data_IF_923286894685
#
_entry.id   IF_923286894685
#
_cell.length_a   1.000
_cell.length_b   1.000
_cell.length_c   1.000
_cell.angle_alpha   90.00
_cell.angle_beta   90.00
_cell.angle_gamma   90.00
#
_symmetry.space_group_name_H-M   'P 1'
#
loop_
_entity.id
_entity.type
_entity.pdbx_description
1 polymer ?
#
# COMPACT_ATOMS: atom_id res chain seq x y z
N UNK A 1 -17.27 16.36 -1.41
CA UNK A 1 -16.16 16.51 -2.60
C UNK A 1 -15.58 15.31 -3.38
N UNK A 2 -15.97 15.63 -5.04
CA UNK A 2 -15.92 14.85 -5.77
C UNK A 2 -14.82 14.19 -6.15
N UNK A 3 -14.93 12.58 -5.84
CA UNK A 3 -13.83 11.54 -6.25
C UNK A 3 -13.09 11.93 -7.85
N UNK A 4 -11.87 12.13 -7.77
CA UNK A 4 -11.28 12.22 -9.02
C UNK A 4 -11.32 11.46 -9.97
N UNK A 5 -11.25 11.21 -11.53
CA UNK A 5 -11.22 10.41 -12.46
C UNK A 5 -10.21 9.29 -12.22
N UNK A 6 -10.82 7.81 -12.74
CA UNK A 6 -9.92 7.16 -12.55
C UNK A 6 -8.80 7.34 -14.51
N UNK A 7 -7.67 7.16 -13.73
CA UNK A 7 -6.47 7.61 -15.05
C UNK A 7 -7.10 6.95 -16.60
N UNK A 8 -7.07 6.94 -17.65
CA UNK A 8 -7.58 6.70 -18.85
C UNK A 8 -6.19 5.14 -18.91
N UNK A 9 -7.48 3.98 -18.78
CA UNK A 9 -6.95 2.94 -19.16
C UNK A 9 -5.56 2.87 -20.13
N UNK A 10 -4.76 3.30 -19.73
CA UNK A 10 -3.47 2.92 -20.94
C UNK A 10 -2.83 1.31 -20.46
N UNK A 11 -2.16 0.94 -21.49
CA UNK A 11 -2.02 -0.16 -21.53
C UNK A 11 -0.47 -0.45 -21.19
N UNK A 12 -0.35 0.58 -20.10
CA UNK A 12 1.21 1.01 -18.98
C UNK A 12 1.69 1.02 -17.90
N UNK A 13 2.46 1.25 -17.04
CA UNK A 13 2.24 0.74 -15.81
C UNK A 13 1.39 2.07 -15.22
N UNK A 14 0.54 2.02 -14.19
CA UNK A 14 0.57 3.13 -13.26
C UNK A 14 0.82 2.97 -11.92
N UNK A 15 1.23 4.65 -11.83
CA UNK A 15 1.78 4.88 -10.50
C UNK A 15 0.60 6.02 -10.08
N UNK A 16 0.33 5.81 -8.76
CA UNK A 16 -0.29 5.92 -7.76
C UNK A 16 -0.08 6.57 -6.22
N UNK A 17 -0.53 7.57 -5.82
CA UNK A 17 -0.17 8.21 -4.63
C UNK A 17 -1.45 8.22 -3.71
N UNK A 18 -0.90 7.39 -2.36
CA UNK A 18 -2.07 7.53 -1.25
C UNK A 18 -1.77 8.51 -0.30
N UNK A 19 -2.43 9.15 0.35
CA UNK A 19 -1.78 10.65 1.49
C UNK A 19 -2.59 10.09 2.58
N UNK A 20 -1.72 9.74 4.03
CA UNK A 20 -2.70 9.88 5.31
C UNK A 20 -1.99 10.60 6.38
N UNK A 21 -2.56 10.58 7.56
CA UNK A 21 -1.59 11.65 8.68
C UNK A 21 -1.59 10.77 9.69
N UNK A 22 -0.31 10.55 9.99
CA UNK A 22 0.53 9.81 11.26
C UNK A 22 0.26 11.01 12.37
N UNK A 23 -0.63 10.16 13.29
CA UNK A 23 -0.85 10.95 14.47
C UNK A 23 0.32 10.90 15.83
N UNK A 24 0.09 11.71 16.78
CA UNK A 24 1.31 11.60 17.82
C UNK A 24 2.48 12.99 17.26
N UNK A 25 3.47 12.35 17.72
CA UNK A 25 5.39 13.54 17.36
C UNK A 25 5.76 12.02 16.74
N UNK A 26 6.63 12.45 15.77
CA UNK A 26 7.36 11.29 14.62
C UNK A 26 8.28 9.92 15.81
N UNK A 27 8.35 10.35 17.33
CA UNK A 27 8.94 9.64 18.01
C UNK A 27 7.96 8.59 18.57
N UNK A 28 6.90 8.65 18.30
CA UNK A 28 5.79 7.65 18.95
C UNK A 28 4.91 6.58 17.89
N UNK A 29 5.91 7.03 16.45
CA UNK A 29 5.23 6.09 15.61
C UNK A 29 6.11 4.72 15.63
N UNK A 30 5.51 3.55 15.53
CA UNK A 30 5.97 2.40 15.38
C UNK A 30 5.99 1.84 14.19
N UNK A 31 6.91 0.70 14.12
CA UNK A 31 6.95 -0.25 12.65
C UNK A 31 5.65 -0.31 12.60
N UNK A 32 5.46 -0.58 10.90
CA UNK A 32 4.53 -1.35 10.48
C UNK A 32 5.00 -2.20 9.01
N UNK A 33 3.57 -2.29 8.42
CA UNK A 33 3.17 -3.17 7.09
C UNK A 33 2.31 -2.54 6.02
N UNK A 34 2.95 -2.62 4.62
CA UNK A 34 2.02 -2.26 4.06
C UNK A 34 1.17 -3.78 3.63
N UNK A 35 -0.11 -4.11 3.82
CA UNK A 35 -0.97 -5.08 3.26
C UNK A 35 -0.60 -5.13 1.75
N UNK A 36 -0.11 -6.26 0.30
CA UNK A 36 -0.52 -6.39 -0.77
C UNK A 36 -1.31 -7.56 -0.66
N UNK A 37 -2.45 -7.49 -1.19
CA UNK A 37 -3.62 -8.77 -1.48
C UNK A 37 -4.10 -9.03 -3.21
N UNK A 38 -3.90 -9.81 -3.37
CA UNK A 38 -4.59 -9.97 -4.66
C UNK A 38 -5.99 -9.36 -4.40
N UNK A 39 -6.90 -9.99 -3.54
CA UNK A 39 -8.39 -10.05 -3.50
C UNK A 39 -8.55 -8.47 -2.94
N UNK A 40 -7.59 -7.61 -2.51
CA UNK A 40 -7.20 -6.13 -2.63
C UNK A 40 -7.13 -5.06 -3.75
N UNK A 41 -7.13 -6.20 -4.71
CA UNK A 41 -6.67 -5.35 -6.19
C UNK A 41 -5.20 -5.18 -6.70
N UNK A 42 -4.49 -5.91 -5.81
CA UNK A 42 -3.05 -5.46 -6.01
C UNK A 42 -2.15 -6.47 -7.09
N UNK A 43 -1.82 -6.06 -8.19
CA UNK A 43 -1.20 -6.61 -9.33
C UNK A 43 0.28 -7.45 -8.83
N UNK A 44 1.23 -6.58 -9.48
CA UNK A 44 2.59 -6.50 -9.41
C UNK A 44 3.45 -5.36 -9.69
N UNK A 45 4.36 -4.95 -8.41
CA UNK A 45 4.65 -3.67 -8.60
C UNK A 45 5.82 -3.12 -7.29
N UNK A 46 6.14 -2.23 -7.67
CA UNK A 46 6.50 -1.45 -6.43
C UNK A 46 5.99 -0.44 -5.04
N UNK A 47 6.48 -0.49 -4.31
CA UNK A 47 6.18 0.53 -3.02
C UNK A 47 7.55 1.71 -2.64
N UNK A 48 7.00 3.02 -1.95
CA UNK A 48 7.59 4.02 -1.76
C UNK A 48 6.38 4.29 -0.89
N UNK A 49 7.30 4.62 0.45
CA UNK A 49 6.53 5.36 2.08
C UNK A 49 7.94 6.62 2.00
N UNK A 50 7.29 7.97 1.51
CA UNK A 50 7.74 9.23 2.07
C UNK A 50 8.95 9.13 1.20
N UNK A 51 8.78 8.65 -0.19
CA UNK A 51 10.08 8.47 -1.16
C UNK A 51 11.01 7.52 -0.57
N UNK A 52 11.23 6.63 0.28
CA UNK A 52 11.72 5.43 0.43
C UNK A 52 11.27 4.06 -0.04
N UNK A 53 12.24 3.32 -0.64
CA UNK A 53 11.63 2.29 -1.50
C UNK A 53 11.62 1.20 -0.65
N UNK A 54 10.51 0.66 -0.46
CA UNK A 54 10.31 -0.91 0.44
C UNK A 54 10.45 -1.85 -0.51
N UNK A 55 10.54 -2.08 -1.66
CA UNK A 55 10.74 -3.21 -2.57
C UNK A 55 9.41 -3.35 -3.18
N UNK A 56 9.66 -4.65 -3.99
CA UNK A 56 9.10 -5.62 -4.83
C UNK A 56 7.63 -6.09 -4.35
N UNK A 57 5.97 -5.96 -4.77
CA UNK A 57 5.18 -7.16 -4.30
C UNK A 57 4.82 -8.00 -5.46
N UNK A 58 4.17 -9.24 -5.19
CA UNK A 58 3.87 -10.13 -6.13
C UNK A 58 2.41 -10.65 -5.56
N UNK A 59 1.68 -10.39 -4.58
CA UNK A 59 0.73 -11.48 -3.87
C UNK A 59 0.04 -12.41 -4.48
N UNK A 60 -0.06 -12.51 -5.87
CA UNK A 60 -0.52 -13.84 -6.71
C UNK A 60 0.31 -14.74 -6.55
N UNK A 61 2.10 -14.50 -6.75
CA UNK A 61 2.52 -15.56 -6.48
C UNK A 61 3.06 -16.00 -5.34
N UNK A 62 2.99 -15.17 -3.98
CA UNK A 62 3.20 -15.00 -2.93
C UNK A 62 4.87 -15.55 -2.47
N UNK A 63 5.07 -16.05 -1.09
CA UNK A 63 4.44 -16.13 -0.10
C UNK A 63 3.87 -15.14 0.83
N UNK A 64 5.32 -13.79 0.71
CA UNK A 64 4.72 -12.34 1.07
C UNK A 64 3.65 -11.70 0.54
N UNK A 65 2.80 -11.47 1.37
CA UNK A 65 1.87 -10.52 1.49
C UNK A 65 1.59 -9.03 2.22
N UNK A 66 2.64 -8.63 2.93
CA UNK A 66 3.33 -7.85 3.62
C UNK A 66 4.42 -6.92 3.26
N UNK A 67 4.79 -5.57 3.31
CA UNK A 67 5.95 -4.86 2.69
C UNK A 67 6.12 -4.43 4.55
N UNK A 68 7.43 -4.35 5.07
CA UNK A 68 7.89 -4.16 6.00
C UNK A 68 7.80 -2.23 6.10
N UNK A 69 7.34 -1.43 6.93
CA UNK A 69 7.64 0.21 7.00
C UNK A 69 8.11 0.35 8.42
N UNK A 70 9.36 0.72 8.24
CA UNK A 70 10.31 1.42 9.22
C UNK A 70 9.50 2.25 10.05
N UNK A 71 9.24 2.20 11.16
CA UNK A 71 9.09 3.52 12.23
C UNK A 71 10.24 4.93 11.11
N UNK A 72 11.15 5.09 11.29
CA UNK A 72 11.88 6.34 10.46
C UNK A 72 11.28 6.74 9.36
N UNK A 73 10.47 5.73 8.46
CA UNK A 73 10.25 6.39 7.34
C UNK A 73 8.83 6.89 7.45
N UNK A 74 8.51 7.20 8.65
CA UNK A 74 6.87 7.87 8.66
C UNK A 74 7.28 8.88 9.49
N UNK A 75 6.42 9.98 9.11
CA UNK A 75 6.23 11.68 9.61
C UNK A 75 4.86 11.98 10.58
N UNK A 76 5.42 12.73 11.22
CA UNK A 76 3.86 12.75 12.32
C UNK A 76 3.56 13.42 11.20
N UNK A 77 1.89 13.70 10.93
CA UNK A 77 1.40 14.86 10.19
C UNK A 77 2.05 13.52 8.36
N UNK A 78 1.61 14.27 7.55
CA UNK A 78 1.45 14.18 6.24
C UNK A 78 2.65 12.77 5.92
N UNK A 79 1.83 11.88 5.35
CA UNK A 79 2.59 10.97 4.96
C UNK A 79 2.26 10.41 4.14
N UNK A 80 2.85 10.04 2.53
CA UNK A 80 2.85 9.89 1.05
C UNK A 80 3.05 8.16 0.77
N UNK A 81 2.14 6.86 0.44
CA UNK A 81 2.95 6.15 0.07
C UNK A 81 2.52 5.93 -1.50
N UNK A 82 3.16 5.72 -2.18
CA UNK A 82 3.43 5.58 -3.24
C UNK A 82 4.01 4.24 -3.57
N UNK A 83 3.12 4.03 -5.06
CA UNK A 83 2.95 2.41 -5.98
C UNK A 83 3.07 2.64 -6.97
N UNK A 84 3.98 1.27 -7.68
CA UNK A 84 3.94 1.32 -9.18
C UNK A 84 3.70 -0.19 -9.41
N UNK A 85 1.78 0.45 -10.19
CA UNK A 85 1.60 -1.11 -10.65
C UNK A 85 2.07 -1.55 -12.01
N UNK A 86 2.54 -2.66 -12.20
CA UNK A 86 3.00 -3.20 -13.58
C UNK A 86 1.76 -3.84 -14.15
N UNK A 87 0.90 -4.69 -13.26
CA UNK A 87 -0.05 -5.49 -13.71
C UNK A 87 0.57 -6.93 -13.80
N UNK A 88 -0.76 -7.90 -13.61
CA UNK A 88 0.07 -9.14 -13.37
C UNK A 88 -1.14 -10.13 -14.47
N UNK A 89 -0.75 -9.94 -15.56
CA UNK A 89 -1.07 -10.47 -17.00
C UNK A 89 -2.63 -10.10 -17.47
N UNK A 90 -2.89 -8.92 -16.81
CA UNK A 90 -3.75 -7.92 -17.20
C UNK A 90 -3.02 -6.49 -17.40
N UNK A 91 -4.22 -5.10 -17.83
CA UNK A 91 -3.57 -3.99 -17.49
C UNK A 91 -3.50 -3.51 -16.26
N UNK A 92 -2.44 -2.64 -15.75
CA UNK A 92 -2.41 -2.35 -14.73
C UNK A 92 -3.03 -1.43 -14.18
N UNK A 93 -3.49 -1.67 -12.61
CA UNK A 93 -4.60 -1.11 -12.33
C UNK A 93 -4.58 -0.67 -10.89
N UNK A 94 -4.08 0.46 -10.34
CA UNK A 94 -3.83 0.49 -8.89
C UNK A 94 -4.89 0.43 -7.71
N UNK A 95 -4.27 -0.04 -6.82
CA UNK A 95 -4.92 -0.27 -5.67
C UNK A 95 -6.17 0.77 -5.38
N UNK A 96 -7.27 0.33 -4.69
CA UNK A 96 -8.50 1.75 -4.68
C UNK A 96 -7.49 2.35 -3.47
N UNK A 97 -7.25 1.31 -2.56
CA UNK A 97 -6.60 1.59 -1.34
C UNK A 97 -5.16 0.81 -0.39
N UNK A 98 -4.35 1.47 0.42
CA UNK A 98 -3.71 1.01 0.77
C UNK A 98 -3.71 0.87 2.05
N UNK A 99 -3.65 -0.73 2.96
CA UNK A 99 -3.99 -0.91 4.32
C UNK A 99 -2.68 -0.58 4.60
N UNK A 100 -2.09 0.06 6.20
CA UNK A 100 -1.21 -0.21 7.21
C UNK A 100 -1.93 -1.33 7.83
N UNK A 101 -0.98 -2.53 8.80
CA UNK A 101 -1.32 -3.49 9.57
C UNK A 101 0.21 -3.64 10.27
N UNK A 102 -0.04 -4.31 11.62
CA UNK A 102 0.65 -4.68 12.80
C UNK A 102 1.60 -5.39 12.58
N UNK A 103 1.45 -6.59 11.46
CA UNK A 103 2.21 -7.74 11.62
C UNK A 103 2.23 -8.28 10.59
N UNK A 104 3.68 -9.24 10.37
CA UNK A 104 3.82 -9.81 8.92
C UNK A 104 2.85 -10.71 8.29
N UNK A 105 2.31 -10.77 7.34
CA UNK A 105 2.00 -12.21 6.59
C UNK A 105 3.19 -12.49 5.57
N UNK A 106 4.04 -12.95 5.63
CA UNK A 106 5.03 -13.82 4.78
C UNK A 106 5.47 -15.20 4.08
N UNK A 107 4.14 -16.04 4.69
CA UNK A 107 3.62 -17.30 4.59
C UNK A 107 2.63 -17.39 3.76
N UNK A 108 1.59 -16.64 3.32
CA UNK A 108 0.59 -17.01 2.93
C UNK A 108 0.67 -17.27 1.47
N UNK A 109 -0.42 -17.60 0.70
CA UNK A 109 -0.92 -17.24 -0.55
C UNK A 109 -2.01 -16.12 -0.26
N UNK A 110 -1.57 -14.80 -0.79
CA UNK A 110 -2.32 -13.31 -0.38
C UNK A 110 -3.56 -13.36 -1.16
N UNK A 111 -4.58 -14.31 -1.06
CA UNK A 111 -5.97 -14.65 -1.93
C UNK A 111 -6.80 -13.92 -1.32
N UNK A 112 -6.67 -13.67 0.45
CA UNK A 112 -7.51 -12.57 1.03
C UNK A 112 -6.94 -11.33 1.70
N UNK A 113 -7.42 -10.52 1.82
CA UNK A 113 -6.80 -9.39 2.71
C UNK A 113 -6.55 -10.02 4.46
N UNK A 114 -5.79 -9.52 5.27
CA UNK A 114 -5.54 -10.42 6.44
C UNK A 114 -6.63 -10.29 7.32
N UNK A 115 -7.09 -11.04 7.97
CA UNK A 115 -7.86 -11.02 9.21
C UNK A 115 -7.20 -10.63 10.47
N UNK A 116 -6.31 -9.91 10.46
CA UNK A 116 -5.24 -9.72 11.51
C UNK A 116 -5.58 -8.32 12.26
N UNK A 117 -5.72 -8.42 13.51
CA UNK A 117 -5.84 -7.02 14.05
C UNK A 117 -5.30 -5.59 13.43
N UNK A 118 -5.43 -5.04 12.92
CA UNK A 118 -5.51 -3.64 12.28
C UNK A 118 -5.05 -3.26 13.75
N UNK A 119 -4.04 -2.17 13.40
CA UNK A 119 -3.94 -0.88 14.49
C UNK A 119 -5.38 -0.08 14.79
N UNK A 120 -5.51 0.28 16.02
CA UNK A 120 -6.58 0.92 16.64
C UNK A 120 -5.84 2.48 15.98
N UNK A 121 -6.64 2.94 15.04
CA UNK A 121 -6.44 4.41 14.28
C UNK A 121 -5.62 3.98 12.74
N UNK A 122 -5.38 3.04 12.39
CA UNK A 122 -4.74 2.99 11.15
C UNK A 122 -5.50 2.70 10.28
N UNK A 123 -5.43 3.64 9.37
CA UNK A 123 -6.16 4.66 8.01
C UNK A 123 -5.77 3.47 7.44
N UNK A 124 -7.28 2.67 6.62
CA UNK A 124 -7.20 2.77 5.11
C UNK A 124 -6.91 3.79 4.28
N UNK A 125 -5.66 4.15 3.08
CA UNK A 125 -5.72 5.42 2.54
C UNK A 125 -5.74 4.65 1.42
N UNK A 126 -7.25 5.90 1.16
CA UNK A 126 -7.52 6.12 -0.50
C UNK A 126 -7.11 6.79 -1.98
N UNK A 127 -6.62 5.96 -2.51
CA UNK A 127 -6.03 6.95 -3.52
C UNK A 127 -6.21 8.30 -3.88
N UNK A 128 -5.19 9.19 -3.80
CA UNK A 128 -5.29 10.56 -4.30
C UNK A 128 -5.14 10.38 -5.81
N UNK A 129 -5.58 10.98 -6.34
CA UNK A 129 -5.24 11.19 -8.39
C UNK A 129 -4.44 12.17 -8.46
N UNK A 130 -2.98 11.79 -8.45
CA UNK A 130 -2.25 13.20 -9.78
C UNK A 130 -3.07 13.81 -11.08
#
# INVERSE_FOLDING_TARGET
>A
GRAAPAPPAGDGPVVAEYHFEGGGDAASLGDTWVEVSAAGGWGKGVVWVNGNHLGRYWPSQGPQCNLYVPAPFLRAGSNVVTVLELGDGAAAVAPESVNLVDHPDLTGTCASKSSGPRRPGSPAVAAAAL
#
